data_IF_565469288860
#
_entry.id   IF_565469288860
#
_cell.length_a   1.000
_cell.length_b   1.000
_cell.length_c   1.000
_cell.angle_alpha   90.00
_cell.angle_beta   90.00
_cell.angle_gamma   90.00
#
_symmetry.space_group_name_H-M   'P 1'
#
loop_
_entity.id
_entity.type
_entity.pdbx_description
1 polymer ?
#
# COMPACT_ATOMS: atom_id res chain seq x y z
N UNK A 1 -10.77 -17.76 55.96
CA UNK A 1 -9.25 -17.28 55.30
C UNK A 1 -8.75 -17.74 53.92
N UNK A 2 -9.35 -19.76 53.82
CA UNK A 2 -8.57 -19.92 52.99
C UNK A 2 -8.98 -19.52 51.50
N UNK A 3 -10.60 -19.44 51.53
CA UNK A 3 -11.36 -18.75 50.16
C UNK A 3 -11.35 -18.03 49.66
N UNK A 4 -10.71 -16.68 50.44
CA UNK A 4 -10.08 -15.25 50.00
C UNK A 4 -9.26 -15.31 49.53
N UNK A 5 -8.00 -15.76 49.84
CA UNK A 5 -6.69 -16.21 49.28
C UNK A 5 -7.15 -16.49 47.83
N UNK A 6 -8.01 -18.02 47.75
CA UNK A 6 -7.59 -18.72 46.49
C UNK A 6 -9.00 -17.48 45.02
N UNK A 7 -9.58 -17.13 46.10
CA UNK A 7 -10.25 -15.91 45.19
C UNK A 7 -9.11 -14.81 44.67
N UNK A 8 -8.34 -14.45 45.92
CA UNK A 8 -7.52 -13.26 45.43
C UNK A 8 -6.53 -13.95 44.19
N UNK A 9 -6.26 -15.21 44.11
CA UNK A 9 -5.17 -15.68 43.53
C UNK A 9 -5.30 -15.65 41.98
N UNK A 10 -7.40 -16.50 41.80
CA UNK A 10 -7.57 -16.36 40.41
C UNK A 10 -7.67 -15.09 39.88
N UNK A 11 -8.16 -14.21 40.75
CA UNK A 11 -8.23 -12.56 40.00
C UNK A 11 -6.90 -12.26 39.54
N UNK A 12 -5.89 -12.17 40.74
CA UNK A 12 -4.52 -12.19 39.77
C UNK A 12 -4.02 -12.98 38.92
N UNK A 13 -4.37 -14.07 38.70
CA UNK A 13 -4.21 -14.80 37.45
C UNK A 13 -5.00 -14.41 36.12
N UNK A 14 -6.36 -13.90 36.13
CA UNK A 14 -7.62 -13.71 35.34
C UNK A 14 -6.78 -11.77 34.81
N UNK A 15 -6.27 -11.31 35.79
CA UNK A 15 -5.56 -10.41 35.09
C UNK A 15 -4.30 -10.22 34.70
N UNK A 16 -3.74 -11.18 34.95
CA UNK A 16 -2.08 -11.01 34.07
C UNK A 16 -2.28 -11.86 32.98
N UNK A 17 -3.50 -12.66 32.93
CA UNK A 17 -3.86 -13.58 31.65
C UNK A 17 -4.42 -12.27 30.22
N UNK A 18 -5.27 -11.73 31.13
CA UNK A 18 -6.10 -10.48 30.07
C UNK A 18 -5.29 -9.23 29.38
N UNK A 19 -4.16 -9.14 30.04
CA UNK A 19 -3.25 -7.90 29.99
C UNK A 19 -2.36 -8.19 28.80
N UNK A 20 -2.00 -9.71 28.42
CA UNK A 20 -1.18 -10.12 27.40
C UNK A 20 -1.75 -10.21 26.03
N UNK A 21 -2.69 -10.15 25.94
CA UNK A 21 -3.93 -9.74 24.54
C UNK A 21 -3.88 -8.23 23.95
N UNK A 22 -3.03 -7.69 23.96
CA UNK A 22 -2.65 -6.73 23.31
C UNK A 22 -1.57 -6.85 21.88
N UNK A 23 -2.26 -8.31 21.12
CA UNK A 23 -1.14 -8.23 19.74
C UNK A 23 -1.96 -6.79 18.85
N UNK A 24 -1.00 -5.91 18.69
CA UNK A 24 -1.45 -5.05 17.80
C UNK A 24 -1.25 -6.01 16.32
N UNK A 25 -1.99 -6.00 15.11
CA UNK A 25 -2.13 -6.57 13.96
C UNK A 25 -1.17 -5.45 13.12
N UNK A 26 -0.37 -5.49 13.11
CA UNK A 26 0.60 -4.65 11.82
C UNK A 26 -0.21 -5.20 10.38
N UNK A 27 -1.48 -4.74 10.11
CA UNK A 27 -1.88 -5.23 8.79
C UNK A 27 -1.15 -5.35 7.73
N UNK A 28 -1.33 -5.68 6.97
CA UNK A 28 -0.56 -6.25 5.55
C UNK A 28 -0.46 -4.90 4.78
N UNK A 29 0.43 -4.40 4.46
CA UNK A 29 0.65 -3.18 3.75
C UNK A 29 1.20 -4.12 2.14
N UNK A 30 0.36 -3.33 1.28
CA UNK A 30 0.75 -4.03 -0.35
C UNK A 30 0.34 -2.58 -1.03
N UNK A 31 1.51 -2.78 -1.60
CA UNK A 31 1.28 -1.44 -3.00
C UNK A 31 1.07 -2.02 -4.35
N UNK A 32 0.54 -2.20 -4.82
CA UNK A 32 -0.06 -2.98 -6.46
C UNK A 32 0.44 -1.45 -7.12
N UNK A 33 1.32 -1.26 -8.49
CA UNK A 33 1.63 -0.90 -9.08
C UNK A 33 1.33 -1.83 -10.81
N UNK A 34 0.22 -1.41 -11.93
CA UNK A 34 0.08 -1.71 -13.39
C UNK A 34 0.01 -1.43 -14.28
N UNK A 35 0.50 -1.77 -14.99
CA UNK A 35 0.12 -1.16 -16.33
C UNK A 35 -0.96 -2.35 -17.34
N UNK A 36 -1.61 -1.57 -18.01
CA UNK A 36 -2.69 -2.39 -19.05
C UNK A 36 -2.75 -1.77 -20.60
N UNK A 37 -2.53 -2.78 -21.45
CA UNK A 37 -2.81 -2.36 -23.01
C UNK A 37 -1.85 -1.09 -23.57
N UNK A 38 -1.00 -1.16 -22.75
CA UNK A 38 0.66 -0.49 -23.36
C UNK A 38 0.94 -0.68 -24.62
N UNK A 39 -0.06 -1.27 -25.77
CA UNK A 39 -0.03 -1.72 -26.88
C UNK A 39 1.53 -0.65 -27.53
N UNK A 40 2.52 -1.09 -27.39
CA UNK A 40 3.98 -1.06 -27.23
C UNK A 40 4.32 0.81 -27.79
N UNK A 41 3.97 1.29 -26.75
CA UNK A 41 4.07 2.36 -26.52
C UNK A 41 5.51 2.91 -25.90
N UNK A 42 6.71 2.35 -26.50
CA UNK A 42 8.03 2.58 -25.74
C UNK A 42 8.11 4.07 -25.60
N UNK A 43 7.74 4.65 -26.88
CA UNK A 43 8.10 6.58 -26.71
C UNK A 43 6.96 6.98 -26.14
N UNK A 44 6.71 8.76 -25.62
CA UNK A 44 5.85 9.19 -25.28
C UNK A 44 5.42 9.26 -26.18
N UNK A 45 3.49 9.51 -26.21
CA UNK A 45 2.46 9.68 -27.13
C UNK A 45 1.65 10.85 -26.68
N UNK A 46 1.22 11.60 -27.66
CA UNK A 46 0.63 12.39 -27.72
C UNK A 46 -1.12 12.55 -27.00
N UNK A 47 -1.82 13.52 -26.50
CA UNK A 47 -3.22 13.22 -26.19
C UNK A 47 -4.32 12.06 -26.53
N UNK A 48 -3.98 12.29 -28.23
CA UNK A 48 -5.19 10.98 -28.44
C UNK A 48 -4.05 9.88 -28.97
N UNK A 49 -3.51 9.32 -28.51
CA UNK A 49 -2.37 7.93 -28.41
C UNK A 49 -1.59 8.17 -29.78
N UNK A 50 -1.05 9.00 -30.13
CA UNK A 50 -0.60 9.21 -31.08
C UNK A 50 0.91 9.31 -31.09
N UNK A 51 1.80 9.04 -32.12
CA UNK A 51 3.33 9.72 -31.99
C UNK A 51 3.11 11.47 -31.49
N UNK A 52 4.23 11.47 -30.52
CA UNK A 52 4.24 13.20 -29.86
C UNK A 52 5.60 13.64 -31.27
N UNK A 53 5.02 14.60 -31.61
CA UNK A 53 5.39 15.36 -32.83
C UNK A 53 5.99 16.54 -32.12
N UNK A 54 6.93 17.34 -32.76
CA UNK A 54 7.89 18.42 -32.18
C UNK A 54 6.84 19.00 -31.33
N UNK A 55 5.23 19.73 -32.09
CA UNK A 55 4.53 20.60 -32.10
C UNK A 55 4.14 20.15 -30.48
N UNK A 56 3.22 19.14 -30.75
CA UNK A 56 3.04 18.31 -29.42
C UNK A 56 4.07 18.97 -28.26
N UNK A 57 5.83 18.69 -28.54
CA UNK A 57 6.36 18.99 -27.29
C UNK A 57 6.84 20.24 -26.76
N UNK A 58 6.55 21.02 -27.93
CA UNK A 58 7.03 22.20 -27.57
C UNK A 58 5.34 22.85 -26.44
N UNK A 59 4.46 22.69 -26.78
CA UNK A 59 3.02 22.70 -26.08
C UNK A 59 3.30 22.07 -24.66
N UNK A 60 3.67 20.99 -24.25
CA UNK A 60 3.90 20.04 -23.06
C UNK A 60 2.90 18.99 -23.86
N UNK A 61 2.57 18.54 -24.61
CA UNK A 61 1.48 17.50 -25.12
C UNK A 61 1.82 16.42 -24.98
N UNK A 62 2.99 15.68 -24.48
CA UNK A 62 3.51 14.52 -24.69
C UNK A 62 3.22 13.74 -23.18
N UNK A 63 3.00 12.47 -23.60
CA UNK A 63 2.56 11.49 -22.29
C UNK A 63 3.01 10.09 -22.17
N UNK A 64 3.64 9.94 -20.79
CA UNK A 64 3.74 8.61 -20.81
C UNK A 64 5.27 8.07 -21.34
N UNK A 65 5.47 6.88 -21.98
CA UNK A 65 6.47 6.33 -22.42
C UNK A 65 7.24 5.53 -21.04
N UNK A 66 7.86 4.48 -21.73
CA UNK A 66 8.89 3.46 -20.89
C UNK A 66 9.68 4.28 -19.68
N UNK A 67 10.72 5.53 -20.52
CA UNK A 67 11.52 6.45 -19.36
C UNK A 67 10.61 7.17 -18.44
N UNK A 68 9.61 7.50 -18.54
CA UNK A 68 8.59 8.53 -17.45
C UNK A 68 7.88 7.31 -16.54
N UNK A 69 7.59 6.39 -17.22
CA UNK A 69 6.86 4.83 -15.87
C UNK A 69 8.10 5.09 -14.92
N UNK A 70 8.69 4.69 -15.57
CA UNK A 70 10.34 4.03 -14.46
C UNK A 70 10.74 5.14 -13.65
N UNK A 71 9.96 6.26 -13.44
CA UNK A 71 10.57 7.44 -12.63
C UNK A 71 9.79 7.60 -11.57
#
# INVERSE_FOLDING_TARGET
>A
FPEAMKNICIVIFVLVWGSAQCSSERGFNITVLHTNDIHSRFLEANKKGGKCTDNDREKDGCYGGVARIVT
#
